data_IF_562862532644
#
_entry.id   IF_562862532644
#
_cell.length_a   1.000
_cell.length_b   1.000
_cell.length_c   1.000
_cell.angle_alpha   90.00
_cell.angle_beta   90.00
_cell.angle_gamma   90.00
#
_symmetry.space_group_name_H-M   'P 1'
#
loop_
_entity.id
_entity.type
_entity.pdbx_description
1 polymer ?
#
# COMPACT_ATOMS: atom_id res chain seq x y z
N UNK A 1 -8.23 -9.67 2.08
CA UNK A 1 -9.21 -10.03 3.04
C UNK A 1 -10.70 -8.90 3.50
N UNK A 2 -9.70 -7.61 3.64
CA UNK A 2 -10.47 -6.57 4.17
C UNK A 2 -11.38 -6.13 3.08
N UNK A 3 -11.08 -6.62 1.65
CA UNK A 3 -12.15 -6.77 0.52
C UNK A 3 -13.27 -7.44 0.41
N UNK A 4 -13.25 -8.65 1.05
CA UNK A 4 -14.44 -9.53 1.04
C UNK A 4 -15.52 -9.09 2.50
N UNK A 5 -14.71 -8.42 3.29
CA UNK A 5 -15.40 -7.98 4.73
C UNK A 5 -16.27 -6.53 4.19
N UNK A 6 -15.90 -5.68 3.35
CA UNK A 6 -16.04 -4.59 2.50
C UNK A 6 -17.40 -5.24 1.41
N UNK A 7 -17.52 -5.98 1.50
CA UNK A 7 -18.23 -6.71 0.37
C UNK A 7 -19.55 -7.21 1.01
N UNK A 8 -19.27 -7.12 2.37
CA UNK A 8 -20.40 -8.48 2.95
C UNK A 8 -20.53 -9.61 2.37
N UNK A 9 -19.51 -9.98 2.02
CA UNK A 9 -19.43 -11.47 1.79
C UNK A 9 -18.68 -12.24 2.96
N UNK A 10 -17.84 -12.17 3.94
CA UNK A 10 -17.11 -12.23 4.67
C UNK A 10 -17.22 -11.92 5.98
N UNK A 11 -16.82 -12.65 7.17
CA UNK A 11 -16.55 -12.11 8.53
C UNK A 11 -15.37 -12.47 8.49
N UNK A 12 -14.44 -11.41 9.55
CA UNK A 12 -12.70 -11.82 9.88
C UNK A 12 -12.87 -11.94 11.06
N UNK A 13 -12.59 -13.28 11.69
CA UNK A 13 -12.15 -13.72 12.90
C UNK A 13 -10.49 -13.99 13.13
N UNK A 14 -10.51 -13.45 14.65
CA UNK A 14 -8.83 -13.42 14.98
C UNK A 14 -8.65 -15.02 15.06
N UNK A 15 -7.27 -15.71 14.88
CA UNK A 15 -7.43 -16.98 15.53
C UNK A 15 -6.67 -16.83 16.49
N UNK A 16 -5.57 -16.14 16.98
CA UNK A 16 -5.10 -15.76 18.28
C UNK A 16 -6.04 -14.98 19.21
N UNK A 17 -6.95 -15.27 18.95
CA UNK A 17 -8.23 -15.33 20.13
C UNK A 17 -9.34 -15.25 20.28
N UNK A 18 -9.25 -16.65 19.25
CA UNK A 18 -11.14 -17.59 19.27
C UNK A 18 -11.28 -18.43 20.15
N UNK A 19 -12.08 -17.37 20.69
CA UNK A 19 -13.44 -18.02 22.03
C UNK A 19 -14.60 -18.93 21.07
N UNK A 20 -14.93 -19.65 21.78
CA UNK A 20 -15.98 -20.33 20.93
C UNK A 20 -17.41 -19.38 20.98
N UNK A 21 -17.51 -18.44 21.50
CA UNK A 21 -18.65 -17.56 21.92
C UNK A 21 -18.15 -16.57 20.43
N UNK A 22 -17.08 -16.50 20.32
CA UNK A 22 -16.80 -15.41 18.74
C UNK A 22 -16.91 -16.16 17.98
N UNK A 23 -16.87 -17.12 17.63
CA UNK A 23 -17.10 -17.94 16.46
C UNK A 23 -18.74 -18.24 16.65
N UNK A 24 -19.30 -18.37 17.53
CA UNK A 24 -20.57 -18.54 17.63
C UNK A 24 -21.11 -17.44 17.12
N UNK A 25 -20.87 -16.61 17.53
CA UNK A 25 -21.61 -15.10 17.53
C UNK A 25 -21.25 -14.80 15.83
N UNK A 26 -20.78 -15.06 15.59
CA UNK A 26 -19.82 -14.79 13.57
C UNK A 26 -20.74 -15.95 12.84
N UNK A 27 -20.92 -17.21 13.25
CA UNK A 27 -21.61 -18.14 12.64
C UNK A 27 -23.12 -18.02 12.48
N UNK A 28 -23.75 -17.30 13.60
CA UNK A 28 -24.80 -16.65 13.78
C UNK A 28 -25.35 -15.29 12.88
N UNK A 29 -24.41 -14.98 12.69
CA UNK A 29 -24.36 -13.42 11.65
C UNK A 29 -24.07 -13.61 10.49
N UNK A 30 -22.95 -14.59 10.19
CA UNK A 30 -23.13 -15.12 8.55
C UNK A 30 -24.69 -15.65 8.13
N UNK A 31 -25.49 -17.03 9.05
CA UNK A 31 -25.88 -17.41 8.80
C UNK A 31 -27.70 -16.68 8.63
N UNK A 32 -27.22 -15.51 9.69
CA UNK A 32 -29.11 -14.37 9.66
C UNK A 32 -29.42 -14.30 8.34
N UNK A 33 -30.95 -14.54 8.00
CA UNK A 33 -31.49 -14.30 6.82
C UNK A 33 -31.62 -12.85 6.71
N UNK A 34 -31.64 -12.32 7.72
CA UNK A 34 -31.42 -10.98 7.10
C UNK A 34 -30.64 -9.98 6.98
N UNK A 35 -29.95 -10.75 7.20
CA UNK A 35 -28.20 -10.47 5.98
C UNK A 35 -27.96 -10.32 4.63
N UNK A 36 -27.49 -10.41 3.78
CA UNK A 36 -27.43 -10.42 2.38
C UNK A 36 -25.82 -10.85 2.57
N UNK A 37 -25.38 -11.75 3.17
CA UNK A 37 -24.21 -12.49 3.10
C UNK A 37 -23.97 -13.19 1.82
N UNK A 38 -25.52 -14.25 1.66
CA UNK A 38 -25.61 -15.68 0.53
C UNK A 38 -26.09 -14.63 -0.69
N UNK A 39 -26.83 -13.69 -0.96
CA UNK A 39 -27.09 -12.95 -1.82
C UNK A 39 -25.74 -12.17 -2.73
N UNK A 40 -25.04 -11.39 -1.62
CA UNK A 40 -23.57 -11.04 -1.88
C UNK A 40 -22.60 -12.19 -2.71
N UNK A 41 -22.28 -13.01 -2.15
CA UNK A 41 -21.82 -14.15 -2.29
C UNK A 41 -22.31 -14.72 -3.48
N UNK A 42 -23.46 -14.85 -4.02
CA UNK A 42 -23.91 -15.27 -5.80
C UNK A 42 -23.30 -14.53 -6.25
N UNK A 43 -23.67 -12.87 -5.96
CA UNK A 43 -23.70 -12.56 -7.20
C UNK A 43 -21.93 -12.21 -7.76
N UNK A 44 -20.57 -12.05 -6.13
CA UNK A 44 -19.92 -12.11 -6.46
C UNK A 44 -18.94 -13.32 -7.76
N UNK A 45 -19.48 -14.52 -6.93
CA UNK A 45 -19.50 -15.96 -8.12
C UNK A 45 -19.52 -15.25 -9.42
N UNK A 46 -21.29 -14.94 -9.51
CA UNK A 46 -21.56 -14.85 -10.84
C UNK A 46 -20.24 -13.78 -11.88
N UNK A 47 -19.82 -12.64 -11.08
CA UNK A 47 -19.23 -11.61 -11.65
C UNK A 47 -17.56 -12.28 -11.55
N UNK A 48 -17.26 -13.07 -10.47
CA UNK A 48 -16.31 -13.62 -10.58
C UNK A 48 -15.98 -14.78 -12.30
N UNK A 49 -17.07 -15.31 -12.58
CA UNK A 49 -17.50 -16.82 -14.21
C UNK A 49 -17.70 -15.54 -14.80
N UNK A 50 -17.75 -14.39 -15.26
CA UNK A 50 -18.62 -13.81 -16.00
C UNK A 50 -17.31 -13.04 -16.72
N UNK A 51 -16.53 -13.73 -17.57
CA UNK A 51 -15.50 -13.84 -17.91
C UNK A 51 -15.96 -14.36 -19.55
N UNK A 52 -14.71 -13.96 -20.65
CA UNK A 52 -15.52 -13.92 -22.09
C UNK A 52 -14.64 -15.66 -21.98
N UNK A 53 -13.66 -15.56 -21.81
CA UNK A 53 -13.18 -17.34 -21.51
C UNK A 53 -13.08 -18.34 -20.18
N UNK A 54 -12.81 -19.09 -20.30
CA UNK A 54 -12.97 -20.25 -19.19
C UNK A 54 -11.55 -20.00 -19.01
N UNK A 55 -11.18 -20.26 -17.66
CA UNK A 55 -10.03 -20.18 -16.92
C UNK A 55 -9.01 -21.24 -17.27
N UNK A 56 -9.58 -22.44 -18.29
CA UNK A 56 -8.89 -23.49 -18.24
C UNK A 56 -8.33 -23.52 -20.04
N UNK A 57 -9.45 -22.43 -20.75
CA UNK A 57 -9.28 -22.21 -21.94
C UNK A 57 -8.18 -21.18 -22.22
N UNK A 58 -8.10 -20.45 -21.69
CA UNK A 58 -6.68 -18.89 -21.20
C UNK A 58 -5.96 -19.87 -20.87
N UNK A 59 -5.94 -20.46 -19.66
CA UNK A 59 -4.60 -21.51 -19.66
C UNK A 59 -3.93 -21.98 -20.64
N UNK A 60 -4.43 -23.09 -21.61
CA UNK A 60 -3.90 -23.68 -22.60
C UNK A 60 -3.55 -22.63 -24.01
N UNK A 61 -4.70 -21.64 -24.01
CA UNK A 61 -4.32 -20.74 -24.93
C UNK A 61 -2.75 -19.86 -24.75
N UNK A 62 -2.62 -19.73 -23.97
CA UNK A 62 -0.90 -19.29 -22.85
C UNK A 62 0.37 -19.98 -23.20
N UNK A 63 -0.30 -21.02 -22.58
CA UNK A 63 0.75 -21.97 -22.56
C UNK A 63 0.60 -22.34 -24.11
N UNK A 64 -0.07 -23.03 -25.37
CA UNK A 64 0.49 -22.70 -26.82
C UNK A 64 0.99 -21.01 -27.45
N UNK A 65 0.71 -20.26 -26.82
CA UNK A 65 1.22 -19.23 -26.93
C UNK A 65 2.70 -19.05 -26.85
N UNK A 66 3.10 -19.60 -25.47
CA UNK A 66 4.56 -19.40 -24.88
C UNK A 66 5.67 -20.70 -26.09
N UNK A 67 4.96 -21.40 -26.34
CA UNK A 67 5.38 -22.90 -27.29
C UNK A 67 5.47 -22.60 -28.37
N UNK A 68 4.43 -21.52 -29.12
CA UNK A 68 5.00 -21.28 -30.43
C UNK A 68 5.99 -19.76 -30.20
N UNK A 69 5.72 -19.37 -29.50
CA UNK A 69 6.94 -18.09 -29.21
C UNK A 69 8.46 -18.49 -29.04
N UNK A 70 8.49 -19.82 -28.50
CA UNK A 70 9.75 -20.65 -27.73
C UNK A 70 10.14 -19.90 -26.73
N UNK A 71 9.18 -19.84 -25.52
CA UNK A 71 9.68 -19.38 -24.40
C UNK A 71 8.83 -18.04 -24.12
N UNK A 72 8.31 -16.98 -25.41
CA UNK A 72 8.19 -15.14 -25.03
C UNK A 72 8.95 -15.03 -24.71
N UNK A 73 9.98 -15.02 -25.21
CA UNK A 73 10.96 -13.87 -24.92
C UNK A 73 10.57 -12.86 -24.20
N UNK A 74 9.80 -11.74 -24.95
CA UNK A 74 9.29 -10.37 -24.78
C UNK A 74 8.26 -10.45 -23.97
N UNK A 75 7.28 -11.52 -23.13
CA UNK A 75 6.86 -11.42 -21.82
C UNK A 75 7.13 -11.42 -21.04
N UNK A 76 8.82 -11.64 -21.18
CA UNK A 76 9.58 -11.98 -19.61
C UNK A 76 10.13 -10.40 -19.57
N UNK A 77 9.62 -9.94 -18.21
CA UNK A 77 10.39 -8.77 -17.63
C UNK A 77 11.34 -8.43 -18.22
N UNK A 78 11.83 -7.47 -18.68
CA UNK A 78 13.43 -6.97 -18.74
C UNK A 78 13.49 -6.60 -17.44
N UNK A 79 13.19 -6.38 -16.66
CA UNK A 79 13.63 -6.11 -14.93
C UNK A 79 14.84 -7.35 -14.23
N UNK A 80 15.32 -8.44 -15.21
CA UNK A 80 16.08 -9.59 -14.79
C UNK A 80 17.34 -8.99 -15.89
N UNK A 81 17.37 -8.27 -17.31
CA UNK A 81 18.64 -7.33 -17.42
C UNK A 81 19.07 -6.50 -16.85
N UNK A 82 18.24 -5.70 -16.03
CA UNK A 82 18.33 -4.32 -15.52
C UNK A 82 19.69 -4.83 -14.49
N UNK A 83 21.04 -4.00 -14.67
CA UNK A 83 21.81 -3.82 -13.43
C UNK A 83 20.99 -3.70 -12.67
N UNK A 84 21.80 -3.59 -11.13
CA UNK A 84 21.34 -3.72 -9.86
C UNK A 84 20.84 -2.26 -9.41
N UNK A 85 21.76 -1.52 -10.04
CA UNK A 85 21.50 0.05 -9.97
C UNK A 85 19.80 0.80 -10.36
N UNK A 86 19.74 0.38 -11.59
CA UNK A 86 19.08 0.42 -12.19
C UNK A 86 17.74 -0.26 -12.16
N UNK A 87 17.48 -1.16 -11.52
CA UNK A 87 16.20 -1.77 -11.01
C UNK A 87 15.97 -1.40 -9.27
N UNK A 88 17.25 -0.80 -8.74
CA UNK A 88 16.83 -0.14 -7.25
C UNK A 88 16.54 1.42 -7.36
N UNK A 89 16.13 1.53 -8.59
CA UNK A 89 16.21 3.42 -9.06
C UNK A 89 16.99 4.15 -8.26
N UNK A 90 18.31 3.85 -7.84
CA UNK A 90 19.40 4.98 -7.80
C UNK A 90 18.88 6.30 -7.47
N UNK A 91 19.22 6.77 -8.74
CA UNK A 91 18.85 7.99 -9.03
C UNK A 91 18.27 8.66 -8.25
N UNK A 92 16.92 8.15 -8.44
CA UNK A 92 15.26 8.63 -7.09
C UNK A 92 15.77 8.50 -6.08
N UNK A 93 16.54 7.81 -5.29
CA UNK A 93 16.61 7.47 -4.13
C UNK A 93 17.65 9.11 -3.76
N UNK A 94 18.53 9.02 -4.54
CA UNK A 94 19.49 10.18 -4.31
C UNK A 94 18.92 11.28 -4.66
N UNK A 95 18.19 11.81 -5.24
CA UNK A 95 17.32 13.32 -5.48
C UNK A 95 16.12 13.08 -3.95
N UNK A 96 15.64 12.00 -3.51
CA UNK A 96 15.13 12.15 -1.93
C UNK A 96 15.95 12.54 -0.81
N UNK A 97 17.18 11.84 -0.85
CA UNK A 97 18.07 12.03 0.24
C UNK A 97 18.30 13.55 -0.42
N UNK A 98 19.09 14.62 -0.96
CA UNK A 98 19.36 15.15 -1.29
C UNK A 98 18.44 16.36 -1.36
N UNK A 99 17.05 16.31 -1.35
CA UNK A 99 15.94 16.97 -0.80
C UNK A 99 15.56 16.96 0.51
N UNK A 100 15.67 16.02 1.12
CA UNK A 100 16.03 15.72 2.78
C UNK A 100 16.81 16.58 3.24
N UNK A 101 17.86 16.10 3.30
CA UNK A 101 19.18 16.80 3.46
C UNK A 101 18.86 18.69 3.53
N UNK A 102 18.23 19.31 2.50
CA UNK A 102 18.27 20.26 1.78
C UNK A 102 17.27 20.96 3.15
N UNK A 103 16.24 20.08 3.13
CA UNK A 103 15.19 20.92 4.24
C UNK A 103 15.52 21.14 5.23
N UNK A 104 16.06 19.73 6.10
CA UNK A 104 16.83 19.73 6.94
C UNK A 104 17.67 21.05 7.40
N UNK A 105 18.60 20.96 6.15
CA UNK A 105 19.47 22.03 6.15
C UNK A 105 19.00 23.75 6.40
N UNK A 106 17.95 23.62 5.99
CA UNK A 106 16.88 25.13 5.59
C UNK A 106 16.25 25.50 7.06
N UNK A 107 15.88 24.47 7.72
CA UNK A 107 15.28 24.32 8.90
C UNK A 107 16.53 24.99 9.95
N UNK A 108 17.32 24.04 10.16
CA UNK A 108 18.32 24.22 10.94
C UNK A 108 19.25 26.01 10.77
N UNK A 109 19.02 26.39 9.76
CA UNK A 109 19.50 27.41 9.45
C UNK A 109 18.15 28.42 10.10
N UNK A 110 17.03 27.99 9.72
CA UNK A 110 16.16 28.72 9.74
C UNK A 110 16.26 28.80 11.54
N UNK A 111 15.71 28.19 12.18
CA UNK A 111 15.89 27.52 13.71
C UNK A 111 17.26 28.97 14.05
N UNK A 112 18.14 28.14 13.67
CA UNK A 112 19.74 29.08 13.80
C UNK A 112 19.33 30.87 14.02
N UNK A 113 18.75 31.48 12.84
CA UNK A 113 18.34 32.53 12.54
C UNK A 113 17.64 33.03 13.71
N UNK A 114 16.43 32.39 13.58
CA UNK A 114 15.17 33.11 14.57
C UNK A 114 15.91 33.05 16.32
N UNK A 115 16.42 32.16 16.76
CA UNK A 115 17.28 31.87 18.38
C UNK A 115 18.63 32.85 18.04
N UNK A 116 19.14 33.49 16.93
CA UNK A 116 20.04 34.32 16.84
C UNK A 116 19.15 35.88 16.68
N UNK A 117 18.18 36.03 15.96
CA UNK A 117 17.70 36.98 16.32
C UNK A 117 16.86 37.24 17.68
N UNK A 118 15.92 36.24 18.27
CA UNK A 118 15.93 36.43 19.59
C UNK A 118 17.29 36.56 21.11
N UNK A 119 17.54 36.73 20.79
CA UNK A 119 18.51 36.96 21.45
C UNK A 119 19.07 38.26 21.45
N UNK A 120 19.62 38.71 19.79
CA UNK A 120 19.89 39.81 19.73
C UNK A 120 18.98 41.06 20.45
N UNK A 121 17.18 40.87 20.45
CA UNK A 121 15.83 41.54 20.38
C UNK A 121 16.38 41.41 22.01
N UNK A 122 16.20 40.48 22.58
CA UNK A 122 16.38 40.35 24.68
C UNK A 122 17.75 41.42 25.21
N UNK A 123 18.94 41.24 24.14
CA UNK A 123 20.31 41.99 24.86
C UNK A 123 19.67 43.70 24.08
N UNK A 124 18.73 44.25 23.10
CA UNK A 124 18.70 44.97 23.31
C UNK A 124 17.42 45.96 24.24
N UNK A 125 16.68 45.31 24.56
CA UNK A 125 15.66 45.20 25.26
C UNK A 125 16.51 45.83 27.23
N UNK A 126 17.47 44.61 27.23
CA UNK A 126 18.19 44.97 28.17
C UNK A 126 18.93 45.93 28.73
N UNK A 127 19.40 46.60 27.48
CA UNK A 127 20.39 47.89 27.64
C UNK A 127 19.40 49.02 27.62
N UNK A 128 18.30 49.19 27.41
CA UNK A 128 16.95 50.04 27.20
C UNK A 128 16.14 50.13 28.35
N UNK A 129 16.63 49.16 29.84
CA UNK A 129 16.04 49.17 30.61
C UNK A 129 17.06 49.76 31.45
N UNK A 130 18.29 49.70 31.64
CA UNK A 130 19.41 50.31 32.30
C UNK A 130 19.96 51.32 32.13
N UNK A 131 19.25 52.54 31.26
CA UNK A 131 19.56 53.58 30.92
C UNK A 131 18.09 54.04 31.25
#
# INVERSE_FOLDING_TARGET
>A
MVRLKSREVAEIVEVTTLEVESMTSALKNILDPKKPYKQNMVKLSQLHLDKPMKPIDSAVFWMEFVMRHKGAAHLRTESYKLPWYAYHCLDVIAVFVAFGLLIIALVWVSCRCLIGCLIKTKKSISKSKNE
#
